data_IF_064373173524
#
_entry.id   IF_064373173524
#
_cell.length_a   1.000
_cell.length_b   1.000
_cell.length_c   1.000
_cell.angle_alpha   90.00
_cell.angle_beta   90.00
_cell.angle_gamma   90.00
#
_symmetry.space_group_name_H-M   'P 1'
#
loop_
_entity.id
_entity.type
_entity.pdbx_description
1 polymer ?
#
# COMPACT_ATOMS: atom_id res chain seq x y z
N UNK A 1 -1.70 15.78 12.79
CA UNK A 1 -0.89 14.82 12.08
C UNK A 1 0.53 15.32 11.16
N UNK A 2 1.37 14.96 10.91
CA UNK A 2 2.65 15.70 10.08
C UNK A 2 2.33 16.04 9.12
N UNK A 3 2.05 16.52 8.37
CA UNK A 3 1.95 17.42 7.08
C UNK A 3 2.89 16.19 5.97
N UNK A 4 3.87 15.87 6.18
CA UNK A 4 5.03 15.17 5.40
C UNK A 4 4.67 13.92 5.11
N UNK A 5 3.63 13.35 5.94
CA UNK A 5 3.04 11.44 6.15
C UNK A 5 2.55 11.70 5.08
N UNK A 6 0.87 12.81 5.04
CA UNK A 6 0.27 13.10 4.61
C UNK A 6 0.89 13.07 2.79
N UNK A 7 1.81 14.00 2.77
CA UNK A 7 2.31 14.24 0.92
C UNK A 7 3.10 12.58 0.42
N UNK A 8 3.83 12.17 1.64
CA UNK A 8 4.81 10.67 1.56
C UNK A 8 3.19 9.26 1.25
N UNK A 9 2.63 9.69 1.87
CA UNK A 9 1.27 8.02 1.46
C UNK A 9 0.51 8.93 -0.10
N UNK A 10 0.29 10.32 0.12
CA UNK A 10 -0.30 10.36 -1.51
C UNK A 10 0.55 10.18 -2.67
N UNK A 11 2.10 10.87 -2.82
CA UNK A 11 2.46 10.19 -3.72
C UNK A 11 3.45 9.06 -3.67
N UNK A 12 2.96 8.29 -2.97
CA UNK A 12 3.08 6.60 -2.58
C UNK A 12 1.92 6.03 -3.86
N UNK A 13 0.67 6.29 -3.31
CA UNK A 13 -0.25 5.96 -3.82
C UNK A 13 -0.59 6.61 -5.53
N UNK A 14 -0.14 7.87 -5.84
CA UNK A 14 -0.32 8.03 -7.11
C UNK A 14 0.78 7.76 -8.23
N UNK A 15 2.24 6.91 -7.84
CA UNK A 15 3.54 6.63 -8.01
C UNK A 15 2.97 5.12 -8.36
N UNK A 16 2.60 4.18 -7.42
CA UNK A 16 1.97 3.07 -7.81
C UNK A 16 1.44 3.18 -8.73
N UNK A 17 -0.27 4.04 -8.60
CA UNK A 17 -1.10 3.65 -9.46
C UNK A 17 -0.70 3.90 -10.91
N UNK A 18 0.40 5.11 -11.12
CA UNK A 18 0.86 5.13 -12.78
C UNK A 18 1.83 4.38 -12.91
N UNK A 19 2.67 3.43 -12.22
CA UNK A 19 3.63 2.20 -12.45
C UNK A 19 2.50 0.93 -12.88
N UNK A 20 1.49 0.73 -11.98
CA UNK A 20 0.46 -0.44 -12.15
C UNK A 20 -0.13 -0.23 -13.96
N UNK A 21 -0.68 0.84 -14.40
CA UNK A 21 -1.06 1.31 -14.83
C UNK A 21 -0.25 1.33 -16.40
N UNK A 22 0.74 1.89 -15.84
CA UNK A 22 2.02 1.47 -17.41
C UNK A 22 2.36 0.15 -17.66
N UNK A 23 2.40 -0.64 -16.26
CA UNK A 23 2.72 -2.14 -16.62
C UNK A 23 1.77 -2.80 -17.34
N UNK A 24 0.22 -2.54 -17.15
CA UNK A 24 -0.73 -3.24 -17.91
C UNK A 24 -1.01 -2.51 -18.84
N UNK A 25 -0.71 -1.57 -19.77
CA UNK A 25 -0.75 -0.83 -20.61
C UNK A 25 0.40 -1.27 -21.97
N UNK A 26 1.36 -1.77 -21.48
CA UNK A 26 2.59 -2.00 -21.77
C UNK A 26 2.19 -3.88 -21.91
N UNK A 27 1.95 -4.54 -20.88
CA UNK A 27 1.64 -6.33 -20.89
C UNK A 27 0.61 -6.93 -21.48
N UNK A 28 -0.64 -6.10 -21.34
CA UNK A 28 -1.56 -6.57 -21.47
C UNK A 28 -2.74 -6.09 -22.29
N UNK A 29 -2.26 -5.30 -22.88
CA UNK A 29 -2.75 -4.39 -24.41
C UNK A 29 -3.99 -3.75 -23.86
N UNK A 30 -3.56 -2.94 -22.64
CA UNK A 30 -4.81 -2.50 -22.35
C UNK A 30 -5.25 -1.00 -22.51
N UNK A 31 -6.31 -0.79 -23.24
CA UNK A 31 -6.25 0.80 -23.60
C UNK A 31 -5.78 1.57 -22.50
N UNK A 32 -5.56 2.69 -22.57
CA UNK A 32 -5.25 3.91 -21.35
C UNK A 32 -6.15 4.42 -21.19
N UNK A 33 -7.22 3.75 -20.91
CA UNK A 33 -8.92 4.46 -19.90
C UNK A 33 -8.34 5.21 -18.68
N UNK A 34 -9.33 6.12 -19.36
CA UNK A 34 -9.03 7.05 -17.19
C UNK A 34 -9.62 6.12 -16.64
N UNK A 35 -10.86 5.27 -16.81
CA UNK A 35 -11.11 4.63 -15.76
C UNK A 35 -10.30 3.40 -15.77
N UNK A 36 -9.40 2.57 -15.93
CA UNK A 36 -8.40 2.04 -15.78
C UNK A 36 -7.77 2.55 -14.68
N UNK A 37 -6.77 3.96 -14.93
CA UNK A 37 -5.86 4.70 -14.06
C UNK A 37 -6.75 4.91 -13.13
N UNK A 38 -8.64 5.38 -13.03
CA UNK A 38 -8.77 5.77 -11.73
C UNK A 38 -9.02 4.25 -10.66
N UNK A 39 -9.01 3.21 -11.47
CA UNK A 39 -9.49 2.02 -10.41
C UNK A 39 -7.95 1.99 -10.03
N UNK A 40 -6.80 1.79 -10.15
CA UNK A 40 -5.38 1.90 -9.83
C UNK A 40 -5.29 2.41 -8.67
N UNK A 41 -5.73 4.15 -8.79
CA UNK A 41 -5.63 5.18 -7.85
C UNK A 41 -6.43 4.78 -6.47
N UNK A 42 -8.13 3.89 -7.09
CA UNK A 42 -8.81 3.72 -5.99
C UNK A 42 -7.94 2.20 -5.20
N UNK A 43 -8.00 1.18 -5.84
CA UNK A 43 -7.01 0.10 -5.05
C UNK A 43 -5.86 0.77 -4.38
N UNK A 44 -4.73 1.25 -4.91
CA UNK A 44 -3.68 2.05 -4.07
C UNK A 44 -4.10 2.84 -2.68
N UNK A 45 -4.99 3.79 -3.17
CA UNK A 45 -5.84 4.54 -1.68
C UNK A 45 -6.37 3.72 -0.89
N UNK A 46 -6.94 2.52 -1.43
CA UNK A 46 -7.29 1.32 -0.23
C UNK A 46 -6.04 1.00 -0.18
N UNK A 47 -5.21 0.35 -0.19
CA UNK A 47 -4.04 -0.47 0.30
C UNK A 47 -3.39 0.87 1.13
N UNK A 48 -3.03 1.84 0.40
CA UNK A 48 -2.60 2.70 1.63
C UNK A 48 -3.11 3.18 2.79
N UNK A 49 -4.80 3.34 2.89
CA UNK A 49 -5.45 3.29 3.79
C UNK A 49 -5.11 2.34 4.94
N UNK A 50 -5.60 1.05 4.42
CA UNK A 50 -5.26 -0.20 5.53
C UNK A 50 -3.99 -0.22 5.78
N UNK A 51 -2.75 0.22 5.04
CA UNK A 51 -1.33 -0.02 5.64
C UNK A 51 -0.94 0.94 6.89
N UNK A 52 -2.12 2.06 6.63
CA UNK A 52 -1.81 3.21 7.60
C UNK A 52 -2.35 2.60 8.96
N UNK A 53 -3.52 1.92 8.79
CA UNK A 53 -4.23 1.55 9.64
C UNK A 53 -3.58 0.21 10.77
N UNK A 54 -2.87 -0.28 10.05
CA UNK A 54 -2.22 -1.85 10.20
C UNK A 54 -0.60 -1.42 10.50
N UNK A 55 0.14 -0.71 9.84
CA UNK A 55 1.29 0.03 10.22
C UNK A 55 0.95 0.75 11.57
N UNK A 56 -0.30 1.40 11.94
CA UNK A 56 -0.42 2.09 13.14
C UNK A 56 -0.68 0.79 14.49
N UNK A 57 -1.21 -0.17 13.97
CA UNK A 57 -1.87 -1.33 14.82
C UNK A 57 -0.98 -2.39 15.31
N UNK A 58 -0.29 -2.80 14.43
CA UNK A 58 0.26 -3.95 14.25
C UNK A 58 2.39 -2.94 15.34
N UNK A 59 2.33 -2.17 14.81
CA UNK A 59 3.40 -1.82 15.36
C UNK A 59 3.56 -2.04 16.89
N UNK A 60 2.62 -2.36 17.78
CA UNK A 60 2.84 -2.48 19.06
C UNK A 60 2.85 -3.54 19.52
N UNK A 61 2.23 -4.46 18.28
CA UNK A 61 1.88 -6.40 18.31
C UNK A 61 3.78 -7.00 18.05
N UNK A 62 4.37 -6.10 17.14
CA UNK A 62 5.18 -6.71 16.26
C UNK A 62 6.80 -6.04 17.28
N UNK A 63 6.54 -5.69 18.21
CA UNK A 63 7.89 -5.58 19.02
C UNK A 63 9.00 -4.06 18.49
N UNK A 64 7.99 -3.34 17.56
CA UNK A 64 8.56 -2.34 16.78
C UNK A 64 9.39 -2.40 16.13
N UNK A 65 9.54 -3.79 15.15
CA UNK A 65 10.64 -4.51 13.94
C UNK A 65 9.45 -4.23 12.59
N UNK A 66 9.40 -2.96 12.33
CA UNK A 66 8.93 -2.66 11.39
C UNK A 66 8.78 -3.71 9.35
N UNK A 67 9.82 -4.45 9.35
CA UNK A 67 10.35 -5.41 8.72
C UNK A 67 9.28 -6.32 8.51
N UNK A 68 9.57 -6.84 9.99
CA UNK A 68 8.31 -8.26 10.51
C UNK A 68 6.56 -7.82 10.15
N UNK A 69 6.49 -6.56 10.73
CA UNK A 69 5.03 -6.13 10.47
C UNK A 69 4.47 -6.13 8.67
N UNK A 70 5.69 -5.08 8.09
CA UNK A 70 5.16 -5.39 6.76
C UNK A 70 5.04 -6.40 6.13
N UNK A 71 5.64 -7.80 6.40
CA UNK A 71 5.63 -8.97 5.29
C UNK A 71 4.62 -9.58 6.28
N UNK A 72 4.02 -9.57 7.19
CA UNK A 72 2.97 -10.23 7.29
C UNK A 72 1.96 -9.50 7.07
N UNK A 73 1.57 -8.52 7.30
CA UNK A 73 0.44 -7.66 6.93
C UNK A 73 0.47 -7.64 5.53
N UNK A 74 1.24 -7.96 4.54
CA UNK A 74 1.80 -8.02 2.90
C UNK A 74 0.80 -9.28 2.71
N UNK A 75 1.32 -10.34 3.62
CA UNK A 75 0.89 -11.94 3.36
C UNK A 75 -1.00 -12.04 3.78
N UNK A 76 -1.41 -11.44 4.82
CA UNK A 76 -2.79 -11.04 5.11
C UNK A 76 -3.43 -10.44 4.09
N UNK A 77 -3.11 -9.18 3.53
CA UNK A 77 -3.52 -8.60 2.15
C UNK A 77 -3.77 -9.67 1.42
N UNK A 78 -2.58 -10.60 0.58
CA UNK A 78 -2.64 -11.08 -0.30
C UNK A 78 -3.38 -12.25 -0.47
N UNK A 79 -3.24 -12.74 0.91
CA UNK A 79 -4.39 -13.96 1.26
C UNK A 79 -5.68 -13.28 1.13
N UNK A 80 -6.31 -12.46 2.04
CA UNK A 80 -7.60 -12.08 1.56
C UNK A 80 -8.29 -11.20 0.42
N UNK A 81 -7.27 -10.57 -0.49
CA UNK A 81 -7.22 -10.60 -2.04
C UNK A 81 -7.43 -11.92 -2.89
N UNK A 82 -7.01 -12.93 -2.77
CA UNK A 82 -6.85 -14.30 -3.06
C UNK A 82 -8.81 -14.58 -2.83
N UNK A 83 -9.30 -15.11 -1.55
CA UNK A 83 -10.32 -15.17 -0.96
C UNK A 83 -11.62 -14.24 -1.88
N UNK A 84 -11.28 -12.99 -1.87
CA UNK A 84 -12.30 -11.84 -2.33
C UNK A 84 -12.28 -12.09 -3.93
N UNK A 85 -11.47 -12.70 -4.68
CA UNK A 85 -11.94 -12.60 -5.97
C UNK A 85 -10.85 -11.62 -6.92
N UNK A 86 -10.58 -10.77 -6.42
CA UNK A 86 -9.84 -9.74 -7.44
C UNK A 86 -9.72 -9.78 -8.55
N UNK A 87 -8.31 -10.66 -8.39
CA UNK A 87 -7.94 -11.31 -9.65
C UNK A 87 -8.64 -11.49 -10.74
N UNK A 88 -9.82 -11.02 -11.10
CA UNK A 88 -10.30 -11.60 -12.23
C UNK A 88 -11.00 -10.47 -12.86
N UNK A 89 -11.27 -9.17 -12.20
CA UNK A 89 -11.98 -8.30 -12.74
C UNK A 89 -10.94 -6.80 -13.19
N UNK A 90 -9.65 -6.68 -12.29
CA UNK A 90 -8.57 -5.36 -12.54
C UNK A 90 -7.39 -5.97 -12.60
N UNK A 91 -6.70 -6.21 -14.04
CA UNK A 91 -5.14 -7.06 -13.45
C UNK A 91 -3.88 -6.51 -13.21
N UNK A 92 -3.09 -6.72 -11.68
CA UNK A 92 -2.60 -6.57 -11.22
C UNK A 92 -3.22 -6.26 -10.11
N UNK A 93 -4.32 -5.60 -9.67
CA UNK A 93 -5.12 -5.31 -8.64
C UNK A 93 -4.56 -5.06 -7.08
N UNK A 94 -4.59 -6.81 -6.95
CA UNK A 94 -3.52 -6.72 -5.79
C UNK A 94 -2.39 -7.05 -5.83
N UNK A 95 -1.86 -6.93 -6.22
CA UNK A 95 -0.30 -6.31 -5.92
C UNK A 95 0.00 -4.41 -6.46
N UNK A 96 -1.16 -3.71 -7.03
CA UNK A 96 -1.29 -2.71 -6.52
C UNK A 96 -1.53 -2.13 -5.59
N UNK A 97 -2.61 -3.12 -4.57
CA UNK A 97 -3.18 -2.85 -2.94
C UNK A 97 -1.76 -3.44 -2.12
N UNK A 98 -0.92 -4.68 -2.45
CA UNK A 98 -0.28 -5.19 -1.70
C UNK A 98 1.15 -4.16 -1.54
N UNK A 99 1.21 -3.97 -2.67
CA UNK A 99 2.82 -2.78 -2.80
C UNK A 99 2.08 -1.40 -2.55
N UNK A 100 1.39 -0.72 -2.38
CA UNK A 100 0.82 0.51 -1.65
C UNK A 100 0.98 0.52 -0.03
N UNK A 101 0.25 -1.03 0.66
CA UNK A 101 -0.28 -1.44 1.73
C UNK A 101 1.39 -1.57 2.61
N UNK A 102 2.20 -2.35 1.76
CA UNK A 102 4.01 -2.26 2.27
C UNK A 102 4.58 -1.43 2.34
N UNK A 103 4.41 -0.36 1.60
CA UNK A 103 5.03 0.97 1.42
C UNK A 103 4.78 2.07 2.40
N UNK A 104 3.41 2.01 2.61
CA UNK A 104 2.96 2.91 3.45
C UNK A 104 2.96 1.80 5.04
N UNK A 105 2.37 0.90 5.36
CA UNK A 105 2.93 -0.13 6.90
C UNK A 105 4.60 0.36 7.24
N UNK A 106 5.55 0.31 6.41
CA UNK A 106 6.75 0.50 6.59
C UNK A 106 6.57 2.40 7.28
N UNK A 107 6.99 2.61 6.15
CA UNK A 107 7.06 4.01 6.90
C UNK A 107 6.50 4.81 7.85
N UNK A 108 5.44 4.22 7.95
CA UNK A 108 4.63 4.33 9.53
C UNK A 108 4.95 3.83 10.55
N UNK A 109 5.37 2.63 10.76
CA UNK A 109 6.51 1.90 11.59
C UNK A 109 7.45 3.20 11.94
N UNK A 110 8.55 2.94 10.95
CA UNK A 110 9.55 3.52 10.71
C UNK A 110 10.05 4.45 11.60
N UNK A 111 8.46 5.76 10.72
CA UNK A 111 7.81 6.91 11.81
C UNK A 111 8.00 6.97 13.20
N UNK A 112 7.09 6.16 13.71
CA UNK A 112 6.59 5.82 15.19
C UNK A 112 7.91 4.93 16.04
N UNK A 113 9.24 4.38 15.02
CA UNK A 113 10.58 4.06 15.86
C UNK A 113 11.13 6.13 16.08
N UNK A 114 11.45 6.44 14.53
CA UNK A 114 12.17 7.62 14.78
C UNK A 114 11.66 8.80 16.52
N UNK A 115 9.92 8.78 16.73
CA UNK A 115 9.11 9.30 17.22
C UNK A 115 9.51 8.57 18.68
N UNK A 116 9.74 7.43 18.68
CA UNK A 116 9.93 6.92 19.83
C UNK A 116 11.36 7.37 20.58
N UNK A 117 12.04 7.21 20.36
CA UNK A 117 13.93 7.65 20.53
C UNK A 117 14.11 9.06 20.49
N UNK A 118 13.58 9.83 20.23
CA UNK A 118 13.15 11.48 20.20
C UNK A 118 13.54 11.58 22.73
N UNK A 119 14.37 11.59 22.78
CA UNK A 119 14.42 12.34 24.61
C UNK A 119 13.74 13.30 24.74
N UNK A 120 12.58 12.95 25.54
CA UNK A 120 11.57 13.91 26.06
C UNK A 120 12.53 15.20 26.97
#
# INVERSE_FOLDING_TARGET
MNSRVVLKILTTIITVAIMYCLIGTYKEELTVGISTFSSYIALASLGGLLGFIFGHACYKLFAKNSFLTSIISTIIVVLSSLEAGLFVSIPMADLCIAITFLIVSCDIADMKNKLSEKPR
#
